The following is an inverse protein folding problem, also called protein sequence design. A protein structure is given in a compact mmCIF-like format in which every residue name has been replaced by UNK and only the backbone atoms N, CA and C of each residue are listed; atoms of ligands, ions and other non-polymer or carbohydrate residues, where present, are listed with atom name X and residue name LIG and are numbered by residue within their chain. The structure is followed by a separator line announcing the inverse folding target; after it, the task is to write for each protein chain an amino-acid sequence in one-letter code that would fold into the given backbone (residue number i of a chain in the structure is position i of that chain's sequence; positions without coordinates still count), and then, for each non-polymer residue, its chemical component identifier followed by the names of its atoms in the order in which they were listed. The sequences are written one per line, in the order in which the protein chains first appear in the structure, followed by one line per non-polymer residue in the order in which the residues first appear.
data_IF_724684173368
#
_entry.id   IF_724684173368
#
_cell.length_a   1.000
_cell.length_b   1.000
_cell.length_c   1.000
_cell.angle_alpha   90.00
_cell.angle_beta   90.00
_cell.angle_gamma   90.00
#
_symmetry.space_group_name_H-M   'P 1'
#
loop_
_entity.id
_entity.type
_entity.pdbx_description
1 polymer ?
#
# COMPACT_ATOMS: atom_id res chain seq x y z
N UNK A 1 33.95 16.91 35.89
CA UNK A 1 34.19 16.46 37.29
C UNK A 1 32.73 15.99 38.25
N UNK A 2 32.91 15.30 38.41
CA UNK A 2 31.99 14.54 39.23
C UNK A 2 30.97 14.80 40.01
N UNK A 3 29.60 14.75 40.00
CA UNK A 3 28.76 14.11 40.90
C UNK A 3 27.16 14.61 41.02
N UNK A 4 26.31 14.00 40.61
CA UNK A 4 25.62 12.89 41.14
C UNK A 4 25.05 13.75 42.69
N UNK A 5 23.55 13.64 42.93
CA UNK A 5 22.71 13.53 43.74
C UNK A 5 21.35 13.03 43.50
N UNK A 6 21.25 11.73 44.31
CA UNK A 6 20.21 10.84 44.34
C UNK A 6 18.81 11.86 45.22
N UNK A 7 17.93 11.93 44.89
CA UNK A 7 16.67 11.54 45.99
C UNK A 7 15.69 11.07 45.49
N UNK A 8 15.33 9.78 46.52
CA UNK A 8 13.93 9.24 46.94
C UNK A 8 13.08 9.78 46.83
N UNK A 9 12.12 9.86 46.78
CA UNK A 9 10.88 9.93 47.42
C UNK A 9 9.72 8.61 47.03
N UNK A 10 9.67 7.83 47.85
CA UNK A 10 8.58 6.85 48.23
C UNK A 10 7.39 7.63 48.46
N UNK A 11 6.54 7.23 47.26
CA UNK A 11 5.07 7.70 47.43
C UNK A 11 4.24 6.35 47.43
N UNK A 12 3.52 6.01 48.37
CA UNK A 12 2.57 4.71 48.94
C UNK A 12 1.21 5.19 48.15
N UNK A 13 1.59 4.33 46.73
CA UNK A 13 0.28 4.03 46.20
C UNK A 13 -1.28 3.48 46.77
N UNK A 14 -1.81 3.76 47.58
CA UNK A 14 -3.18 3.03 48.12
C UNK A 14 -3.91 2.50 47.07
N UNK A 15 -3.50 0.43 47.19
CA UNK A 15 -4.88 -0.11 46.43
C UNK A 15 -5.76 0.43 46.59
N UNK A 16 -6.55 0.82 45.46
CA UNK A 16 -7.78 0.90 45.30
C UNK A 16 -8.08 -0.46 44.29
N UNK A 17 -9.04 -1.50 44.71
CA UNK A 17 -9.18 -2.98 44.05
C UNK A 17 -10.39 -1.76 43.49
N UNK A 18 -10.54 -1.10 41.95
CA UNK A 18 -11.25 -0.82 40.99
C UNK A 18 -11.54 -1.84 40.13
N UNK A 19 -12.68 -2.68 39.42
CA UNK A 19 -12.84 -2.96 38.94
C UNK A 19 -12.26 -2.79 37.20
N UNK A 20 -11.70 -4.10 36.40
CA UNK A 20 -11.01 -3.62 35.24
C UNK A 20 -12.01 -3.10 34.39
N UNK A 21 -12.40 -1.78 33.97
CA UNK A 21 -13.19 -1.26 33.01
C UNK A 21 -12.78 -2.29 31.90
N UNK A 22 -13.73 -3.15 31.26
CA UNK A 22 -14.11 -3.80 29.77
C UNK A 22 -13.37 -2.52 29.19
N UNK A 23 -12.99 -2.04 28.47
CA UNK A 23 -12.76 -1.20 27.05
C UNK A 23 -12.95 -1.96 26.24
N UNK A 24 -14.71 -2.00 26.06
CA UNK A 24 -15.52 -2.74 24.80
C UNK A 24 -15.16 -2.07 23.67
N UNK A 25 -14.10 -3.20 23.01
CA UNK A 25 -13.48 -2.54 21.74
C UNK A 25 -15.05 -2.45 21.14
N UNK A 26 -14.94 -0.81 20.22
CA UNK A 26 -15.94 -0.85 19.67
C UNK A 26 -16.15 -1.65 18.40
N UNK A 27 -16.29 -3.12 17.97
CA UNK A 27 -16.54 -3.20 16.83
C UNK A 27 -17.08 -2.34 15.55
N UNK A 28 -15.51 -2.08 14.71
CA UNK A 28 -16.49 -0.88 13.62
C UNK A 28 -16.90 -2.07 12.60
N UNK A 29 -17.74 -2.40 12.41
CA UNK A 29 -18.90 -2.89 11.44
C UNK A 29 -18.49 -2.56 9.99
N UNK A 30 -18.63 -2.95 8.75
CA UNK A 30 -18.23 -2.33 7.78
C UNK A 30 -19.47 -1.13 6.93
N UNK A 31 -20.57 -1.46 7.42
CA UNK A 31 -21.67 -0.31 7.83
C UNK A 31 -21.11 0.89 8.09
N UNK A 32 -20.20 1.27 9.23
CA UNK A 32 -19.88 2.94 9.90
C UNK A 32 -19.30 3.24 8.80
N UNK A 33 -18.32 2.18 7.53
CA UNK A 33 -17.11 2.83 6.75
C UNK A 33 -17.92 3.20 5.55
N UNK A 34 -18.88 2.53 5.28
CA UNK A 34 -19.99 2.71 4.03
C UNK A 34 -20.73 4.51 4.65
N UNK A 35 -20.03 5.96 4.25
CA UNK A 35 -20.47 6.50 4.99
C UNK A 35 -22.29 7.09 4.60
N UNK A 36 -23.06 7.19 6.01
CA UNK A 36 -23.87 7.27 5.81
C UNK A 36 -24.42 8.54 5.24
N UNK A 37 -24.66 8.70 4.02
CA UNK A 37 -24.98 9.67 3.39
C UNK A 37 -25.92 9.52 2.04
N UNK A 38 -27.54 10.26 2.41
CA UNK A 38 -29.14 10.24 1.96
C UNK A 38 -28.24 10.54 0.49
N UNK A 39 -27.84 9.99 0.18
CA UNK A 39 -28.02 9.72 -1.84
C UNK A 39 -28.48 8.79 -2.31
N UNK A 40 -29.72 9.13 -3.00
CA UNK A 40 -30.15 7.62 -3.69
C UNK A 40 -29.62 6.82 -4.92
N UNK A 41 -28.28 7.23 -4.62
CA UNK A 41 -27.39 6.70 -5.73
C UNK A 41 -25.74 6.28 -5.92
N UNK A 42 -26.06 5.32 -4.45
CA UNK A 42 -24.65 4.64 -4.15
C UNK A 42 -25.05 3.20 -4.34
N UNK A 43 -24.46 2.94 -5.78
CA UNK A 43 -23.75 1.40 -6.20
C UNK A 43 -22.85 0.49 -5.55
N UNK A 44 -23.10 -0.56 -4.66
CA UNK A 44 -22.23 -1.65 -4.16
C UNK A 44 -21.91 -3.00 -4.95
N UNK A 45 -20.79 -3.27 -5.13
CA UNK A 45 -20.29 -4.34 -5.75
C UNK A 45 -19.80 -4.92 -4.79
N UNK A 46 -20.86 -6.05 -4.73
CA UNK A 46 -19.68 -7.19 -3.82
C UNK A 46 -18.67 -8.33 -4.51
N UNK A 47 -17.41 -8.64 -4.48
CA UNK A 47 -16.51 -9.01 -4.93
C UNK A 47 -16.26 -10.43 -4.23
N UNK A 48 -17.20 -10.81 -3.52
CA UNK A 48 -17.23 -12.26 -2.63
C UNK A 48 -15.83 -12.66 -2.88
N UNK A 49 -14.79 -12.08 -1.76
CA UNK A 49 -13.68 -12.62 -2.09
C UNK A 49 -13.42 -12.77 -0.15
N UNK A 50 -12.64 -13.48 0.23
CA UNK A 50 -12.36 -13.81 1.85
C UNK A 50 -11.75 -12.44 2.75
N UNK A 51 -12.21 -11.02 2.21
CA UNK A 51 -12.07 -10.11 2.91
C UNK A 51 -13.28 -9.23 2.75
N UNK A 52 -14.15 -9.87 2.35
CA UNK A 52 -15.82 -9.03 2.26
C UNK A 52 -15.50 -7.90 1.31
N UNK A 53 -14.83 -7.74 0.29
CA UNK A 53 -14.23 -6.92 -0.23
C UNK A 53 -15.95 -6.41 -1.14
N UNK A 54 -15.70 -5.13 -1.35
CA UNK A 54 -16.94 -4.37 -1.96
C UNK A 54 -16.12 -3.40 -3.02
N UNK A 55 -17.26 -2.59 -4.04
CA UNK A 55 -16.72 -1.37 -4.72
C UNK A 55 -17.82 -0.53 -4.76
N UNK A 56 -17.60 0.72 -3.86
CA UNK A 56 -18.39 1.04 -3.21
C UNK A 56 -18.09 2.47 -4.74
N UNK A 57 -18.96 2.43 -5.99
CA UNK A 57 -19.77 3.55 -6.52
C UNK A 57 -20.76 4.80 -5.97
N UNK A 58 -20.05 6.37 -5.65
CA UNK A 58 -21.43 7.56 -5.22
C UNK A 58 -21.09 8.34 -6.44
N UNK A 59 -22.60 7.98 -6.87
CA UNK A 59 -22.58 9.06 -8.15
C UNK A 59 -22.04 10.53 -8.18
N UNK A 60 -21.40 10.95 -8.71
CA UNK A 60 -20.71 12.67 -9.12
C UNK A 60 -19.26 12.62 -8.21
N UNK A 61 -18.87 11.98 -7.47
CA UNK A 61 -17.67 11.67 -7.13
C UNK A 61 -16.78 10.93 -7.91
N UNK A 62 -16.74 10.84 -8.81
CA UNK A 62 -16.11 10.03 -10.02
C UNK A 62 -14.86 11.96 -10.26
N UNK A 63 -13.97 11.52 -9.27
CA UNK A 63 -13.33 12.65 -9.70
C UNK A 63 -11.96 12.21 -10.70
N UNK A 64 -12.34 12.94 -12.00
CA UNK A 64 -11.34 12.68 -13.20
C UNK A 64 -10.20 13.35 -12.67
N UNK A 65 -9.24 12.37 -12.37
CA UNK A 65 -7.61 13.14 -12.06
C UNK A 65 -7.33 13.14 -13.26
N UNK A 66 -6.84 14.10 -13.52
CA UNK A 66 -5.35 14.14 -14.27
C UNK A 66 -4.09 13.98 -14.31
N UNK A 67 -4.06 12.71 -14.12
CA UNK A 67 -2.69 11.86 -13.81
C UNK A 67 -2.01 12.11 -15.10
N UNK A 68 -0.63 13.19 -15.31
CA UNK A 68 -0.11 12.55 -16.88
C UNK A 68 -0.86 12.48 -17.90
N UNK A 69 -2.34 13.24 -18.07
CA UNK A 69 -2.60 13.39 -19.35
C UNK A 69 -4.16 12.42 -19.24
N UNK A 70 -3.86 11.58 -18.53
CA UNK A 70 -4.91 10.38 -18.38
C UNK A 70 -6.09 11.15 -17.31
N UNK A 71 -7.31 10.50 -18.12
CA UNK A 71 -7.87 10.59 -16.82
C UNK A 71 -7.92 9.25 -16.28
N UNK A 72 -8.42 9.36 -14.64
CA UNK A 72 -8.94 8.25 -14.06
C UNK A 72 -10.32 8.23 -13.86
N UNK A 73 -10.98 7.07 -13.39
CA UNK A 73 -12.28 6.75 -12.91
C UNK A 73 -12.26 6.33 -11.69
N UNK A 74 -11.79 7.51 -10.38
CA UNK A 74 -12.00 6.78 -9.11
C UNK A 74 -13.00 6.12 -7.86
N UNK A 75 -13.22 5.03 -7.47
CA UNK A 75 -14.20 4.77 -6.44
C UNK A 75 -13.60 4.43 -5.54
N UNK A 76 -14.21 4.22 -4.67
CA UNK A 76 -13.71 3.75 -3.14
C UNK A 76 -13.90 1.91 -3.16
N UNK A 77 -12.91 1.68 -2.61
CA UNK A 77 -12.68 -0.13 -1.58
C UNK A 77 -12.90 -0.08 -0.50
N UNK A 78 -13.82 -0.90 -0.06
CA UNK A 78 -14.08 -1.33 1.21
C UNK A 78 -13.90 -2.95 2.06
N UNK A 79 -13.48 -3.42 2.52
CA UNK A 79 -13.12 -4.44 2.73
C UNK A 79 -12.58 -4.57 4.48
N UNK A 80 -12.28 -5.90 5.20
CA UNK A 80 -12.56 -6.81 6.05
C UNK A 80 -11.22 -7.45 6.40
N UNK A 81 -10.48 -7.04 7.00
CA UNK A 81 -9.52 -8.51 8.09
C UNK A 81 -9.23 -8.41 9.07
N UNK A 82 -9.79 -9.77 9.54
CA UNK A 82 -9.53 -9.77 11.19
C UNK A 82 -10.69 -8.95 11.96
N UNK A 83 -11.61 -8.29 11.78
CA UNK A 83 -12.49 -7.77 12.27
C UNK A 83 -12.61 -6.53 11.96
N UNK A 84 -11.55 -5.79 11.51
CA UNK A 84 -10.73 -4.58 11.43
C UNK A 84 -11.37 -4.47 9.54
N UNK A 85 -12.03 -3.31 9.67
CA UNK A 85 -12.76 -2.06 8.59
C UNK A 85 -11.52 -1.17 8.03
N UNK A 86 -11.73 -1.58 6.45
CA UNK A 86 -10.67 -0.99 5.78
C UNK A 86 -11.94 -0.03 5.07
N UNK A 87 -11.16 1.54 4.36
CA UNK A 87 -11.52 2.01 3.09
C UNK A 87 -10.56 2.58 2.07
N UNK A 88 -10.51 2.41 1.27
CA UNK A 88 -9.41 3.26 0.25
C UNK A 88 -10.13 3.59 -1.07
N UNK A 89 -9.24 4.37 -2.13
CA UNK A 89 -9.11 4.56 -3.16
C UNK A 89 -9.65 3.13 -4.15
N UNK A 90 -10.16 3.36 -5.35
CA UNK A 90 -9.90 2.10 -6.04
C UNK A 90 -9.57 3.27 -7.41
N UNK A 91 -8.88 2.54 -8.28
CA UNK A 91 -8.35 2.53 -10.34
C UNK A 91 -9.54 1.84 -10.51
N UNK A 92 -10.64 1.58 -11.06
CA UNK A 92 -11.13 1.00 -12.08
C UNK A 92 -10.24 0.23 -13.29
N UNK A 93 -9.33 1.24 -13.56
CA UNK A 93 -8.78 0.88 -15.15
C UNK A 93 -7.20 -0.61 -14.33
N UNK A 94 -7.35 -0.64 -13.15
CA UNK A 94 -6.68 -1.65 -12.90
C UNK A 94 -7.58 -2.55 -12.76
N UNK A 95 -8.90 -2.92 -12.83
CA UNK A 95 -9.40 -4.05 -13.04
C UNK A 95 -8.99 -5.17 -13.29
N UNK A 96 -8.55 -5.36 -14.45
CA UNK A 96 -8.24 -6.13 -15.19
C UNK A 96 -7.04 -7.48 -14.90
N UNK A 97 -6.20 -6.25 -14.65
CA UNK A 97 -5.33 -7.02 -13.76
C UNK A 97 -5.87 -7.70 -12.43
N UNK A 98 -6.86 -6.96 -11.37
CA UNK A 98 -6.77 -7.50 -10.18
C UNK A 98 -8.20 -8.83 -10.58
N UNK A 99 -8.98 -8.88 -11.38
CA UNK A 99 -9.58 -10.06 -11.86
C UNK A 99 -8.71 -10.84 -12.39
N UNK A 100 -7.68 -10.92 -13.18
CA UNK A 100 -6.32 -12.18 -13.46
C UNK A 100 -5.82 -12.52 -11.82
N UNK A 101 -5.31 -11.44 -10.91
CA UNK A 101 -5.16 -12.14 -9.86
C UNK A 101 -6.16 -12.63 -9.64
N UNK A 102 -7.24 -12.92 -9.33
CA UNK A 102 -8.34 -13.92 -8.58
C UNK A 102 -8.63 -14.81 -9.16
N UNK A 103 -8.28 -15.24 -10.63
CA UNK A 103 -8.62 -16.38 -11.00
C UNK A 103 -7.17 -17.36 -11.19
N UNK A 104 -6.14 -16.48 -11.52
CA UNK A 104 -4.91 -16.97 -11.62
C UNK A 104 -3.94 -17.40 -10.14
N UNK A 105 -4.33 -16.92 -9.23
CA UNK A 105 -2.74 -16.80 -8.32
C UNK A 105 -3.61 -17.43 -6.86
N UNK A 106 -2.85 -18.65 -6.36
CA UNK A 106 -3.76 -19.15 -4.98
C UNK A 106 -4.10 -18.06 -4.15
N UNK A 107 -4.88 -18.24 -2.93
CA UNK A 107 -5.41 -17.43 -2.40
C UNK A 107 -4.84 -17.02 -1.00
N UNK A 108 -3.31 -17.86 -0.89
CA UNK A 108 -2.67 -17.57 0.03
C UNK A 108 -1.13 -16.45 -0.62
N UNK A 109 -1.25 -16.31 -1.89
CA UNK A 109 -0.35 -15.70 -2.61
C UNK A 109 0.17 -13.92 -1.87
N UNK A 110 1.19 -13.94 -1.75
CA UNK A 110 1.73 -12.58 -1.11
C UNK A 110 2.07 -11.90 -2.33
N UNK A 111 1.91 -10.60 -2.80
CA UNK A 111 2.48 -9.52 -3.50
C UNK A 111 3.11 -8.63 -2.84
N UNK A 112 4.57 -7.94 -3.62
CA UNK A 112 5.25 -6.94 -3.47
C UNK A 112 4.67 -6.16 -4.64
N UNK A 113 4.34 -5.12 -3.71
CA UNK A 113 3.95 -3.58 -4.89
C UNK A 113 4.53 -2.28 -4.05
N UNK A 114 4.35 -1.09 -4.92
CA UNK A 114 3.78 0.25 -4.08
C UNK A 114 2.49 0.35 -3.10
N UNK A 115 3.25 1.29 -2.37
CA UNK A 115 1.67 0.80 -0.77
C UNK A 115 0.50 1.48 -1.45
N UNK A 116 0.66 2.40 -2.50
CA UNK A 116 -0.67 2.77 -3.19
C UNK A 116 -1.55 2.06 -3.65
N UNK A 117 -1.20 0.94 -4.20
CA UNK A 117 -1.87 -0.47 -4.60
C UNK A 117 -2.18 -1.61 -3.31
N UNK A 118 -1.90 -1.88 -1.96
CA UNK A 118 -1.75 -2.23 -1.45
C UNK A 118 -3.33 -2.58 -1.32
N UNK A 119 -3.93 -1.27 -0.51
CA UNK A 119 -5.24 -1.43 -0.05
C UNK A 119 -5.98 -2.20 -1.66
N UNK A 120 -6.20 -1.65 -2.69
CA UNK A 120 -6.69 -2.28 -3.94
C UNK A 120 -6.49 -3.32 -4.03
N UNK A 121 -5.18 -4.27 -3.80
CA UNK A 121 -4.96 -5.41 -4.03
C UNK A 121 -5.75 -6.49 -2.86
N UNK A 122 -5.65 -5.67 -1.80
CA UNK A 122 -6.17 -6.87 -0.58
C UNK A 122 -7.95 -6.75 -0.64
N UNK A 123 -8.37 -5.52 -0.91
CA UNK A 123 -9.88 -5.40 -0.85
C UNK A 123 -10.45 -6.23 -2.33
N UNK A 124 -10.17 -5.79 -3.29
CA UNK A 124 -10.37 -6.63 -4.47
C UNK A 124 -10.31 -8.24 -4.38
N UNK A 125 -8.88 -8.05 -4.68
CA UNK A 125 -8.58 -9.95 -4.83
C UNK A 125 -8.46 -10.76 -3.56
N UNK A 126 -8.91 -10.56 -2.28
CA UNK A 126 -8.39 -10.85 -1.43
C UNK A 126 -7.04 -11.74 -0.99
N UNK A 127 -6.05 -11.26 -1.94
CA UNK A 127 -4.78 -11.80 -1.75
C UNK A 127 -3.92 -10.65 -0.68
N UNK A 128 -3.06 -11.20 -0.03
CA UNK A 128 -1.82 -10.42 0.92
C UNK A 128 -0.93 -9.62 0.05
N UNK A 129 -0.75 -8.68 0.73
CA UNK A 129 0.44 -8.09 0.01
C UNK A 129 1.73 -7.54 1.54
N UNK A 130 2.67 -7.32 1.00
CA UNK A 130 4.44 -6.44 1.80
C UNK A 130 3.80 -5.32 2.26
N UNK A 131 3.17 -4.50 1.86
CA UNK A 131 3.09 -3.11 2.26
C UNK A 131 1.27 -2.57 1.33
N UNK A 132 0.91 -2.44 2.79
CA UNK A 132 -0.36 -1.90 2.27
C UNK A 132 -0.74 0.19 2.58
N UNK A 133 0.12 0.32 3.49
CA UNK A 133 0.07 1.80 4.28
C UNK A 133 1.32 2.78 4.08
N UNK A 134 1.73 3.64 3.69
CA UNK A 134 2.67 3.98 3.60
C UNK A 134 3.86 4.52 5.00
N UNK A 135 4.75 4.55 5.27
CA UNK A 135 5.21 5.32 6.56
C UNK A 135 4.85 6.39 7.06
N UNK A 136 4.63 6.55 8.43
CA UNK A 136 4.68 8.10 8.71
C UNK A 136 5.43 9.23 8.14
N UNK A 137 6.53 9.19 8.17
CA UNK A 137 7.67 10.04 7.68
C UNK A 137 8.09 9.98 6.08
N UNK A 138 7.32 9.12 5.04
CA UNK A 138 7.09 9.05 4.27
C UNK A 138 6.01 10.49 3.31
N UNK A 139 4.88 9.73 4.33
CA UNK A 139 3.22 10.16 3.81
C UNK A 139 4.19 12.15 4.07
N UNK A 140 4.79 13.01 4.99
CA UNK A 140 4.49 14.08 5.61
C UNK A 140 5.44 14.55 4.51
N UNK A 141 6.15 13.60 3.92
CA UNK A 141 7.61 14.64 2.95
C UNK A 141 6.79 14.27 1.48
N UNK A 142 5.67 13.46 1.00
CA UNK A 142 5.39 13.35 -0.71
C UNK A 142 4.00 13.98 -0.25
N UNK A 143 3.02 13.73 0.23
CA UNK A 143 1.96 13.70 0.40
C UNK A 143 1.02 14.81 1.48
N UNK A 144 2.03 15.88 2.08
CA UNK A 144 1.15 16.99 2.60
C UNK A 144 0.73 16.34 3.60
N UNK A 145 0.50 15.06 4.02
CA UNK A 145 0.22 14.15 5.23
C UNK A 145 -1.19 14.12 4.86
N UNK A 146 -1.80 13.66 4.32
CA UNK A 146 -3.24 12.73 4.18
C UNK A 146 -2.88 11.97 4.17
N UNK A 147 -3.44 11.01 5.19
CA UNK A 147 -3.31 9.91 5.30
C UNK A 147 -4.66 9.47 6.65
N UNK A 148 -5.67 9.07 6.45
CA UNK A 148 -7.29 8.64 7.00
C UNK A 148 -6.49 6.99 7.66
N UNK A 149 -5.75 7.54 9.05
CA UNK A 149 -5.75 6.33 9.90
C UNK A 149 -7.10 5.76 10.09
N UNK A 150 -8.21 6.43 10.24
CA UNK A 150 -9.10 5.38 10.84
C UNK A 150 -9.73 4.77 9.75
N UNK A 151 -9.82 5.27 8.67
CA UNK A 151 -10.44 4.59 7.01
C UNK A 151 -9.43 3.45 6.77
N UNK A 152 -8.10 4.26 6.28
CA UNK A 152 -7.08 3.21 5.70
C UNK A 152 -5.97 2.39 6.51
N UNK A 153 -6.18 2.89 8.04
CA UNK A 153 -5.19 1.65 9.31
C UNK A 153 -4.42 2.24 9.47
N UNK A 154 -3.64 1.69 10.41
CA UNK A 154 -2.69 2.08 10.52
C UNK A 154 -1.70 2.31 9.59
N UNK A 155 0.09 2.88 10.47
CA UNK A 155 0.96 3.40 9.29
C UNK A 155 2.44 2.14 9.04
N UNK A 156 2.19 1.56 7.83
CA UNK A 156 3.94 0.50 7.87
C UNK A 156 5.14 1.94 8.49
N UNK A 157 6.09 0.45 8.84
CA UNK A 157 7.31 0.42 9.58
C UNK A 157 8.25 1.24 8.61
N UNK A 158 9.05 2.49 8.80
CA UNK A 158 9.91 2.70 8.10
C UNK A 158 10.82 1.91 7.71
N UNK A 159 11.38 0.84 8.32
CA UNK A 159 11.93 -0.27 7.67
C UNK A 159 11.76 -1.25 6.57
N UNK A 160 10.44 -1.20 6.44
CA UNK A 160 9.22 -2.43 5.60
C UNK A 160 9.07 -1.39 4.12
N UNK A 161 9.08 0.26 4.61
CA UNK A 161 8.83 0.93 3.08
C UNK A 161 10.31 1.25 3.02
N UNK A 162 11.25 0.99 3.43
CA UNK A 162 12.76 1.01 2.72
C UNK A 162 13.12 -0.31 1.73
N UNK A 163 12.51 -1.46 2.49
CA UNK A 163 12.90 -2.81 2.12
C UNK A 163 11.94 -2.71 0.59
N UNK A 164 10.84 -2.09 0.45
CA UNK A 164 9.91 -2.60 -0.30
C UNK A 164 11.16 -1.49 -1.42
N UNK A 165 11.10 -0.37 -1.03
CA UNK A 165 12.08 0.97 -1.98
C UNK A 165 13.52 0.16 -2.10
N UNK A 166 13.85 -0.53 -1.62
CA UNK A 166 15.12 -1.32 -2.62
C UNK A 166 14.73 -2.90 -3.09
N UNK A 167 13.86 -3.27 -2.58
CA UNK A 167 13.67 -4.59 -3.75
C UNK A 167 12.51 -3.86 -5.18
N UNK A 168 12.02 -2.69 -5.30
CA UNK A 168 11.61 -2.66 -6.40
C UNK A 168 12.72 -1.47 -7.05
N UNK A 169 13.78 -0.84 -6.61
CA UNK A 169 14.60 0.53 -7.11
C UNK A 169 15.93 -0.06 -7.51
N UNK A 170 16.26 -1.72 -6.99
CA UNK A 170 17.61 -1.99 -7.18
C UNK A 170 17.70 -3.19 -8.72
N UNK A 171 18.35 -3.99 -8.60
CA UNK A 171 18.67 -5.24 -9.11
C UNK A 171 17.60 -6.43 -8.48
N UNK A 172 16.98 -7.32 -9.53
CA UNK A 172 16.91 -8.31 -9.66
C UNK A 172 17.01 -9.73 -7.98
N UNK A 173 18.16 -9.35 -8.05
CA UNK A 173 18.69 -10.26 -6.77
C UNK A 173 18.22 -9.30 -5.41
N UNK A 174 17.96 -7.90 -5.12
CA UNK A 174 17.67 -7.33 -4.05
C UNK A 174 16.24 -7.50 -4.12
N UNK A 175 15.52 -7.49 -5.43
CA UNK A 175 14.10 -8.21 -5.01
C UNK A 175 14.11 -9.53 -4.61
N UNK A 176 14.29 -10.19 -5.36
CA UNK A 176 14.55 -11.45 -4.49
C UNK A 176 15.07 -11.44 -3.06
N UNK A 177 15.50 -10.89 -2.84
CA UNK A 177 15.79 -11.08 -1.27
C UNK A 177 14.78 -10.25 -0.33
N UNK A 178 13.96 -9.33 -0.79
CA UNK A 178 13.03 -8.56 -0.34
C UNK A 178 12.33 -9.57 -0.35
N UNK A 179 11.47 -9.82 -1.31
CA UNK A 179 10.51 -10.91 -1.84
C UNK A 179 10.65 -12.10 -0.65
N UNK A 180 12.03 -12.86 -0.17
CA UNK A 180 12.17 -13.94 0.78
C UNK A 180 11.96 -13.46 1.76
N UNK A 181 12.38 -12.14 2.49
CA UNK A 181 11.94 -11.45 3.63
C UNK A 181 10.71 -11.82 4.16
N UNK A 182 9.56 -11.46 3.20
CA UNK A 182 8.84 -11.13 3.62
C UNK A 182 7.66 -12.40 2.63
N UNK A 183 7.88 -12.96 2.40
CA UNK A 183 7.06 -14.56 1.50
C UNK A 183 6.49 -13.79 0.67
N UNK A 184 7.21 -13.06 -0.41
CA UNK A 184 6.39 -13.00 -1.96
C UNK A 184 6.73 -13.79 -3.04
N UNK A 185 5.74 -13.97 -3.62
CA UNK A 185 5.29 -14.54 -4.85
C UNK A 185 5.51 -13.89 -6.05
N UNK A 186 4.76 -12.73 -5.81
CA UNK A 186 4.54 -11.93 -7.10
C UNK A 186 5.08 -10.55 -7.19
N UNK A 187 5.20 -9.86 -8.12
CA UNK A 187 5.27 -8.37 -8.33
C UNK A 187 4.67 -7.94 -8.66
N UNK A 188 3.83 -6.85 -8.04
CA UNK A 188 3.25 -6.34 -9.11
C UNK A 188 3.91 -4.55 -9.35
N UNK A 189 3.67 -3.96 -10.73
CA UNK A 189 3.64 -2.41 -10.78
C UNK A 189 3.18 -2.14 -11.67
N UNK A 190 3.21 -1.17 -11.83
CA UNK A 190 1.95 0.18 -12.99
C UNK A 190 2.69 0.73 -13.28
N UNK A 191 2.21 1.37 -14.68
CA UNK A 191 3.26 2.14 -15.93
C UNK A 191 3.42 3.36 -14.84
N UNK A 192 2.74 4.48 -13.99
CA UNK A 192 3.30 5.35 -13.68
C UNK A 192 4.18 5.40 -12.36
N UNK A 193 4.65 4.15 -11.97
CA UNK A 193 5.74 3.75 -11.07
C UNK A 193 6.57 4.73 -10.86
N UNK A 194 7.32 4.51 -11.84
CA UNK A 194 8.64 5.41 -12.09
C UNK A 194 8.90 6.78 -11.87
N UNK A 195 7.36 7.48 -12.61
CA UNK A 195 7.29 9.21 -12.37
C UNK A 195 7.10 9.34 -10.64
N UNK A 196 6.34 8.86 -9.97
CA UNK A 196 6.54 8.57 -8.33
C UNK A 196 7.92 8.32 -8.07
N UNK A 197 8.53 7.12 -7.96
CA UNK A 197 10.05 6.94 -7.85
C UNK A 197 11.08 7.93 -7.78
N UNK A 198 11.24 8.63 -8.75
CA UNK A 198 12.26 9.65 -9.08
C UNK A 198 11.84 10.84 -7.53
N UNK A 199 10.77 11.24 -7.19
CA UNK A 199 10.74 11.86 -6.08
C UNK A 199 11.27 11.20 -4.96
N UNK A 200 10.61 9.93 -4.65
CA UNK A 200 10.70 8.83 -3.89
C UNK A 200 12.31 8.51 -3.17
N UNK A 201 13.10 8.46 -4.45
CA UNK A 201 14.55 8.03 -3.97
C UNK A 201 15.58 9.31 -3.94
N UNK A 202 15.28 10.71 -3.91
CA UNK A 202 15.53 11.68 -3.23
C UNK A 202 15.26 11.56 -1.85
N UNK A 203 13.77 12.01 -1.50
CA UNK A 203 13.31 12.21 0.12
C UNK A 203 13.70 10.95 0.94
N UNK A 204 13.63 9.60 0.64
CA UNK A 204 13.39 8.58 1.61
C UNK A 204 14.91 8.37 1.47
N UNK A 205 15.64 8.15 0.15
CA UNK A 205 17.02 7.60 0.00
C UNK A 205 18.03 8.71 0.26
N UNK A 206 17.63 9.67 0.08
CA UNK A 206 19.10 10.56 0.27
C UNK A 206 19.81 10.42 -1.27
N UNK A 207 19.17 10.15 -2.09
CA UNK A 207 20.15 9.43 -3.22
C UNK A 207 19.95 10.67 -3.85
N UNK A 208 20.95 11.27 -4.83
CA UNK A 208 20.67 11.82 -6.45
C UNK A 208 20.15 13.08 -5.65
N UNK A 209 20.30 13.52 -4.78
CA UNK A 209 19.80 14.86 -4.15
C UNK A 209 20.50 16.13 -4.82
N UNK A 210 21.44 16.07 -5.51
CA UNK A 210 22.41 16.86 -6.19
C UNK A 210 22.13 16.80 -8.05
N UNK A 211 21.53 15.53 -8.29
CA UNK A 211 21.15 15.91 -9.66
C UNK A 211 20.02 16.35 -10.49
N UNK A 212 19.53 16.69 -11.51
CA UNK A 212 18.90 17.04 -11.91
C UNK A 212 17.41 15.87 -12.47
N UNK A 213 16.35 16.34 -13.06
CA UNK A 213 15.03 15.48 -12.89
C UNK A 213 15.75 14.67 -13.89
N UNK A 214 15.80 14.91 -14.95
CA UNK A 214 16.83 14.04 -16.19
C UNK A 214 17.46 13.06 -15.85
N UNK A 215 18.63 13.43 -15.36
CA UNK A 215 19.71 12.89 -14.40
C UNK A 215 19.01 11.79 -13.63
N UNK A 216 18.18 12.17 -12.49
CA UNK A 216 17.28 11.63 -11.37
C UNK A 216 16.90 10.05 -12.55
N UNK A 217 16.10 10.42 -13.07
CA UNK A 217 15.40 9.81 -13.91
C UNK A 217 16.02 8.66 -14.79
N UNK A 218 17.39 8.81 -15.03
CA UNK A 218 18.51 8.09 -15.94
C UNK A 218 18.91 6.92 -15.50
N UNK A 219 18.90 7.51 -13.86
CA UNK A 219 19.34 6.63 -12.64
C UNK A 219 18.86 5.27 -12.03
N UNK A 220 17.60 5.38 -12.45
CA UNK A 220 16.34 4.73 -12.67
C UNK A 220 15.93 3.79 -13.53
N UNK A 221 16.16 3.79 -14.65
CA UNK A 221 16.27 3.08 -15.86
C UNK A 221 16.89 1.74 -15.54
N UNK A 222 17.74 1.21 -15.27
CA UNK A 222 18.66 0.16 -14.94
C UNK A 222 17.70 -0.26 -13.41
N UNK A 223 17.02 -0.16 -13.16
CA UNK A 223 16.12 -0.40 -12.06
C UNK A 223 15.79 -1.77 -12.80
N UNK A 224 14.85 -2.23 -11.83
CA UNK A 224 14.61 -3.98 -11.91
C UNK A 224 12.94 -3.04 -12.32
N UNK A 225 12.19 -2.32 -11.61
CA UNK A 225 10.90 -1.90 -11.78
C UNK A 225 10.92 -1.17 -13.17
N UNK A 226 12.08 -0.86 -13.66
CA UNK A 226 12.10 -0.02 -15.01
C UNK A 226 11.91 -1.37 -16.23
N UNK A 227 13.16 -2.66 -16.28
CA UNK A 227 13.33 -3.45 -16.43
C UNK A 227 11.98 -4.18 -16.68
N UNK A 228 10.98 -4.24 -15.48
CA UNK A 228 9.49 -5.06 -15.41
C UNK A 228 8.36 -4.42 -16.00
N UNK A 229 8.44 -2.90 -16.21
CA UNK A 229 7.66 -2.10 -17.09
C UNK A 229 7.70 -2.12 -18.58
N UNK A 230 9.18 -2.42 -18.53
CA UNK A 230 9.50 -2.62 -20.13
C UNK A 230 9.70 -4.04 -20.32
N UNK A 231 8.96 -4.79 -19.97
CA UNK A 231 9.04 -5.89 -20.06
C UNK A 231 9.99 -7.01 -20.13
N UNK A 232 11.15 -6.19 -20.17
CA UNK A 232 12.52 -7.36 -20.46
C UNK A 232 12.34 -8.36 -19.41
N UNK A 233 13.46 -9.09 -20.05
CA UNK A 233 13.45 -10.40 -19.54
C UNK A 233 14.64 -10.37 -18.09
N UNK A 234 13.66 -11.02 -17.06
CA UNK A 234 14.30 -10.77 -15.48
C UNK A 234 14.92 -11.88 -14.96
N UNK A 235 16.28 -11.99 -15.02
CA UNK A 235 16.61 -13.48 -14.47
C UNK A 235 16.11 -13.54 -12.76
N UNK A 236 15.40 -14.83 -12.61
CA UNK A 236 14.49 -15.32 -11.38
C UNK A 236 12.97 -14.92 -11.36
N UNK A 237 12.80 -13.74 -13.08
CA UNK A 237 10.99 -13.60 -12.28
C UNK A 237 10.46 -14.18 -14.28
N UNK A 238 9.68 -14.57 -13.58
CA UNK A 238 8.70 -14.95 -15.21
C UNK A 238 7.17 -13.35 -15.10
N UNK A 239 7.36 -12.89 -16.33
CA UNK A 239 6.37 -11.98 -16.89
C UNK A 239 5.07 -13.01 -16.55
N UNK A 240 4.17 -12.79 -16.19
CA UNK A 240 2.45 -13.78 -16.10
C UNK A 240 1.15 -13.07 -16.64
N UNK A 241 1.52 -11.42 -16.14
CA UNK A 241 0.30 -10.74 -16.89
C UNK A 241 1.20 -9.47 -17.44
N UNK A 242 0.08 -9.05 -18.29
CA UNK A 242 0.58 -7.99 -18.59
C UNK A 242 -0.84 -7.12 -19.68
N UNK A 243 -0.94 -5.81 -18.95
CA UNK A 243 -1.78 -5.05 -19.71
C UNK A 243 -1.13 -3.38 -19.82
N UNK A 244 -2.35 -2.41 -20.44
CA UNK A 244 -1.71 -1.15 -20.73
C UNK A 244 -1.48 -0.14 -19.12
N UNK A 245 -1.68 -0.80 -18.12
CA UNK A 245 -1.69 -0.09 -16.64
C UNK A 245 -0.79 -1.45 -15.86
N UNK A 246 -0.77 -2.30 -15.87
CA UNK A 246 -0.15 -3.24 -14.80
C UNK A 246 0.17 -4.88 -15.11
N UNK A 247 1.64 -5.04 -14.39
CA UNK A 247 2.60 -5.96 -14.92
C UNK A 247 2.86 -6.47 -13.71
N UNK A 248 2.89 -8.18 -13.96
CA UNK A 248 2.94 -8.85 -13.03
C UNK A 248 3.78 -10.25 -13.41
N UNK A 249 4.56 -10.03 -11.91
CA UNK A 249 6.06 -10.98 -12.77
C UNK A 249 5.97 -11.72 -11.07
N UNK A 250 6.13 -13.18 -11.49
CA UNK A 250 6.22 -14.30 -10.53
C UNK A 250 7.60 -14.75 -10.34
N UNK A 251 7.95 -14.81 -9.23
CA UNK A 251 9.35 -15.38 -8.68
C UNK A 251 9.14 -16.91 -9.18
N UNK A 252 10.60 -17.04 -9.33
CA UNK A 252 10.98 -18.28 -10.34
C UNK A 252 11.88 -19.27 -8.84
#
# INVERSE_FOLDING_TARGET
MKKILFLFITCILLVSCGNPEVVVEQEDSLDSLIPVVDYEDVNIESLGNRYDGVIVDVQGTIMSGEHQGKQFMRQDIVYSVDKKSFRNYFLAELRPAFDWIVDNTPEDAIFLNWWDYGHMIRGYTGREVVVYSPSEDLLWSLASGQWDVSGSGDFSSDELISDVLFGLLFDAGRTAVVMNKYYADYVFVVDVDLNVFGDIIVYKLGLYSDLSDEDRFAKIQDSVIAKMLEESSINGFELVYTDNFAKIYKKN
#
